data_IF_404593935693
#
_entry.id   IF_404593935693
#
_cell.length_a   1.000
_cell.length_b   1.000
_cell.length_c   1.000
_cell.angle_alpha   90.00
_cell.angle_beta   90.00
_cell.angle_gamma   90.00
#
_symmetry.space_group_name_H-M   'P 1'
#
loop_
_entity.id
_entity.type
_entity.pdbx_description
1 polymer ?
#
# COMPACT_ATOMS: atom_id res chain seq x y z
N UNK A 1 -30.37 6.28 -0.39
CA UNK A 1 -30.76 5.13 -1.52
C UNK A 1 -30.41 5.42 -2.59
N UNK A 2 -30.25 6.30 -3.40
CA UNK A 2 -29.99 6.46 -4.96
C UNK A 2 -28.24 6.65 -4.28
N UNK A 3 -27.77 7.34 -3.60
CA UNK A 3 -26.15 8.19 -3.38
C UNK A 3 -25.89 6.97 -3.10
N UNK A 4 -26.16 5.78 -1.90
CA UNK A 4 -25.66 4.50 -1.96
C UNK A 4 -25.28 3.60 -3.04
N UNK A 5 -26.42 3.58 -3.91
CA UNK A 5 -26.36 2.92 -4.84
C UNK A 5 -25.40 3.22 -5.68
N UNK A 6 -24.97 4.32 -6.14
CA UNK A 6 -24.61 5.18 -7.36
C UNK A 6 -23.08 4.60 -6.80
N UNK A 7 -22.44 5.08 -5.28
CA UNK A 7 -20.77 4.54 -5.06
C UNK A 7 -20.34 3.47 -4.91
N UNK A 8 -21.95 2.78 -4.54
CA UNK A 8 -21.29 1.31 -4.54
C UNK A 8 -20.91 0.71 -5.34
N UNK A 9 -21.55 1.19 -6.73
CA UNK A 9 -21.27 0.89 -8.00
C UNK A 9 -20.09 1.29 -8.52
N UNK A 10 -19.37 2.45 -8.03
CA UNK A 10 -18.05 2.51 -8.55
C UNK A 10 -16.73 1.63 -7.28
N UNK A 11 -17.45 1.30 -6.02
CA UNK A 11 -16.21 1.05 -5.34
C UNK A 11 -16.72 -0.63 -4.72
N UNK A 12 -17.98 -0.82 -5.06
CA UNK A 12 -18.08 -2.29 -4.23
C UNK A 12 -18.27 -3.14 -5.72
N UNK A 13 -17.12 -2.71 -6.46
CA UNK A 13 -16.56 -3.60 -7.85
C UNK A 13 -15.23 -4.33 -6.94
N UNK A 14 -15.38 -5.74 -7.26
CA UNK A 14 -14.16 -6.37 -6.75
C UNK A 14 -13.07 -5.99 -7.91
N UNK A 15 -11.95 -5.95 -7.36
CA UNK A 15 -10.83 -5.41 -7.58
C UNK A 15 -11.04 -4.27 -8.92
N UNK A 16 -10.51 -3.11 -8.66
CA UNK A 16 -9.96 -2.42 -10.16
C UNK A 16 -8.32 -3.45 -10.12
N UNK A 17 -8.31 -3.59 -11.41
CA UNK A 17 -7.22 -4.11 -12.05
C UNK A 17 -6.64 -2.15 -12.12
N UNK A 18 -5.74 -2.44 -10.85
CA UNK A 18 -4.32 -1.21 -10.85
C UNK A 18 -3.92 -2.07 -11.82
N UNK A 19 -3.69 -1.96 -13.21
CA UNK A 19 -3.37 -1.86 -14.18
C UNK A 19 -2.22 -3.13 -14.16
N UNK A 20 -2.87 -4.74 -14.03
CA UNK A 20 -1.79 -5.90 -14.42
C UNK A 20 -0.46 -5.29 -15.48
N UNK A 21 -0.82 -4.22 -16.19
CA UNK A 21 0.16 -3.68 -16.28
C UNK A 21 0.94 -2.39 -16.38
N UNK A 22 0.55 -1.71 -14.97
CA UNK A 22 1.33 -0.78 -14.34
C UNK A 22 2.45 -1.54 -13.42
N UNK A 23 2.40 -2.85 -12.89
CA UNK A 23 2.76 -3.85 -11.91
C UNK A 23 3.66 -4.76 -12.61
N UNK A 24 3.23 -4.99 -13.95
CA UNK A 24 3.76 -6.01 -15.20
C UNK A 24 5.55 -4.80 -15.31
N UNK A 25 5.28 -3.48 -15.51
CA UNK A 25 6.26 -2.35 -16.03
C UNK A 25 7.38 -2.58 -14.56
N UNK A 26 7.10 -2.80 -13.25
CA UNK A 26 8.12 -2.79 -12.40
C UNK A 26 8.87 -4.46 -12.20
N UNK A 27 7.64 -5.12 -12.49
CA UNK A 27 8.47 -6.38 -12.12
C UNK A 27 9.10 -7.48 -13.69
N UNK A 28 8.70 -6.78 -14.78
CA UNK A 28 8.93 -7.85 -15.99
C UNK A 28 9.80 -7.40 -17.07
N UNK A 29 10.46 -6.33 -16.46
CA UNK A 29 11.86 -5.94 -16.93
C UNK A 29 12.68 -6.15 -15.68
N UNK A 30 13.72 -6.80 -16.05
CA UNK A 30 15.17 -6.63 -14.99
C UNK A 30 15.43 -5.15 -14.61
N UNK A 31 15.06 -4.17 -14.08
CA UNK A 31 14.46 -3.05 -13.91
C UNK A 31 15.32 -2.75 -12.63
N UNK A 32 14.48 -3.68 -11.67
CA UNK A 32 15.31 -4.19 -10.18
C UNK A 32 16.15 -5.14 -10.28
N UNK A 33 17.54 -4.78 -9.80
CA UNK A 33 19.00 -5.46 -9.34
C UNK A 33 18.24 -6.55 -8.31
N UNK A 34 19.18 -8.01 -7.87
CA UNK A 34 18.85 -8.41 -7.01
C UNK A 34 18.99 -7.61 -5.34
N UNK A 35 19.81 -6.81 -5.35
CA UNK A 35 20.05 -5.87 -4.19
C UNK A 35 18.85 -5.43 -3.71
N UNK A 36 18.19 -4.61 -5.02
CA UNK A 36 16.80 -3.87 -4.75
C UNK A 36 16.00 -4.50 -4.42
N UNK A 37 15.77 -5.98 -5.01
CA UNK A 37 14.60 -6.81 -4.51
C UNK A 37 14.47 -6.99 -3.14
N UNK A 38 15.97 -7.27 -2.72
CA UNK A 38 16.27 -8.03 -1.25
C UNK A 38 16.35 -6.74 -0.10
N UNK A 39 16.43 -5.20 -0.30
CA UNK A 39 15.44 -4.49 0.20
C UNK A 39 14.40 -4.23 0.21
N UNK A 40 13.55 -3.97 -1.20
CA UNK A 40 12.16 -4.47 -0.75
C UNK A 40 11.40 -5.76 0.28
N UNK A 41 12.11 -6.51 0.00
CA UNK A 41 11.31 -7.60 0.88
C UNK A 41 12.02 -7.93 1.91
N UNK A 42 13.06 -7.61 2.70
CA UNK A 42 13.91 -7.56 3.72
C UNK A 42 13.13 -7.01 4.91
N UNK A 43 12.56 -7.82 5.93
CA UNK A 43 11.69 -7.33 7.02
C UNK A 43 11.57 -6.41 7.22
N UNK A 44 10.80 -6.00 8.20
CA UNK A 44 9.97 -4.69 8.85
C UNK A 44 10.99 -4.06 9.89
N UNK A 45 11.68 -3.36 9.89
CA UNK A 45 12.48 -3.30 11.15
C UNK A 45 11.77 -2.18 11.90
N UNK A 46 12.05 -2.72 13.47
CA UNK A 46 11.14 -1.66 14.24
C UNK A 46 11.67 -0.11 14.49
N UNK A 47 12.82 -0.15 14.29
CA UNK A 47 13.49 1.25 13.73
C UNK A 47 12.98 2.29 12.23
N UNK A 48 12.68 1.68 11.99
CA UNK A 48 11.65 1.87 10.12
C UNK A 48 10.72 2.30 10.57
N UNK A 49 9.71 1.63 11.52
CA UNK A 49 8.19 1.72 11.81
C UNK A 49 8.42 3.01 12.93
N UNK A 50 9.06 3.04 13.93
CA UNK A 50 9.33 4.11 14.92
C UNK A 50 9.51 5.38 14.17
N UNK A 51 10.97 6.06 13.54
CA UNK A 51 10.74 6.77 12.26
C UNK A 51 9.69 7.19 11.52
N UNK A 52 8.81 6.29 10.86
CA UNK A 52 7.54 6.46 10.02
C UNK A 52 6.85 6.90 11.02
N UNK A 53 6.71 6.72 12.25
CA UNK A 53 5.70 7.59 12.97
C UNK A 53 5.88 8.94 13.48
N UNK A 54 6.69 8.94 14.00
CA UNK A 54 7.24 10.06 14.11
C UNK A 54 7.27 11.12 12.76
N UNK A 55 7.50 11.02 11.93
CA UNK A 55 7.54 11.89 10.29
C UNK A 55 5.92 11.73 10.09
N UNK A 56 4.71 11.16 10.64
CA UNK A 56 3.71 11.63 9.86
C UNK A 56 2.98 12.62 10.34
N UNK A 57 2.13 13.58 9.20
CA UNK A 57 1.88 14.47 9.48
C UNK A 57 0.87 15.00 10.07
N UNK A 58 0.34 15.98 11.02
CA UNK A 58 -0.45 16.19 12.36
C UNK A 58 -1.51 16.48 11.34
N UNK A 59 -3.22 16.33 11.90
CA UNK A 59 -4.44 17.26 11.02
C UNK A 59 -4.99 16.31 10.27
N UNK A 60 -4.27 14.80 9.88
CA UNK A 60 -5.05 13.76 9.33
C UNK A 60 -6.04 13.23 9.54
N UNK A 61 -7.67 12.68 8.94
CA UNK A 61 -8.46 12.14 9.36
C UNK A 61 -7.91 10.61 9.36
N UNK A 62 -8.87 10.29 10.98
CA UNK A 62 -8.82 8.99 10.83
C UNK A 62 -9.44 8.24 10.11
N UNK A 63 -9.20 6.52 10.38
CA UNK A 63 -10.20 5.80 9.76
C UNK A 63 -11.27 5.29 10.70
N UNK A 64 -11.94 4.47 10.10
CA UNK A 64 -13.41 3.73 11.20
C UNK A 64 -12.96 3.45 12.70
N UNK A 65 -11.63 3.09 13.03
CA UNK A 65 -11.62 3.56 14.58
C UNK A 65 -11.35 4.48 15.43
N UNK A 66 -11.28 5.60 14.39
CA UNK A 66 -11.12 7.21 14.98
C UNK A 66 -10.22 7.35 15.67
N UNK A 67 -8.71 6.61 15.21
CA UNK A 67 -7.46 7.03 16.07
C UNK A 67 -6.78 7.65 14.71
N UNK A 68 -6.33 8.72 14.80
CA UNK A 68 -5.80 9.78 14.44
C UNK A 68 -4.17 9.60 14.26
N UNK A 69 -3.30 10.10 13.91
CA UNK A 69 -1.55 9.85 13.64
C UNK A 69 -1.28 10.53 14.88
N UNK A 70 -2.07 11.59 15.33
CA UNK A 70 -1.20 12.13 16.88
C UNK A 70 -1.52 10.93 18.22
N UNK A 71 -2.64 10.38 18.12
CA UNK A 71 -2.86 9.09 18.91
C UNK A 71 -1.66 8.49 18.77
N UNK A 72 -0.93 7.88 17.77
CA UNK A 72 0.36 7.05 17.42
C UNK A 72 1.46 7.49 18.06
N UNK A 73 1.75 8.91 17.49
CA UNK A 73 2.49 9.50 17.96
C UNK A 73 2.67 9.92 19.39
N UNK A 74 1.68 9.67 20.02
CA UNK A 74 1.30 10.43 21.93
C UNK A 74 1.67 9.28 22.57
N UNK A 75 0.81 7.97 22.40
CA UNK A 75 0.88 6.65 22.96
C UNK A 75 2.30 5.82 22.26
N UNK A 76 2.96 6.24 21.39
CA UNK A 76 3.98 5.42 20.75
C UNK A 76 4.56 4.53 21.95
N UNK A 77 4.99 4.64 23.08
CA UNK A 77 5.70 4.27 24.22
C UNK A 77 5.05 2.75 24.73
N UNK A 78 3.68 2.91 24.53
CA UNK A 78 2.63 2.09 25.19
C UNK A 78 2.13 1.08 24.12
N UNK A 79 1.84 1.62 22.86
CA UNK A 79 0.88 0.69 22.06
C UNK A 79 2.24 0.26 20.67
N UNK A 80 3.48 0.75 20.70
CA UNK A 80 4.38 0.45 19.40
C UNK A 80 4.99 -0.91 19.25
N UNK A 81 4.62 -1.61 20.35
CA UNK A 81 5.43 -2.89 19.94
C UNK A 81 4.30 -3.65 19.39
N UNK A 82 2.93 -3.54 20.20
CA UNK A 82 1.93 -4.44 19.48
C UNK A 82 1.35 -3.98 18.06
N UNK A 83 1.77 -2.84 17.88
CA UNK A 83 1.39 -2.37 16.52
C UNK A 83 2.80 -2.85 15.83
N UNK A 84 3.58 -3.08 15.78
CA UNK A 84 4.67 -3.18 15.17
C UNK A 84 4.76 -4.52 14.45
N UNK A 85 4.29 -5.49 15.48
CA UNK A 85 4.11 -6.90 15.33
C UNK A 85 3.00 -6.92 14.52
N UNK A 86 1.73 -6.48 14.30
CA UNK A 86 0.63 -6.50 13.93
C UNK A 86 0.89 -5.94 12.18
N UNK A 87 2.15 -4.86 12.20
CA UNK A 87 2.37 -4.54 10.89
C UNK A 87 3.77 -5.53 10.15
N UNK A 88 4.62 -6.20 11.13
CA UNK A 88 5.49 -6.96 10.75
C UNK A 88 4.92 -8.17 10.32
N UNK A 89 3.50 -8.59 10.95
CA UNK A 89 2.91 -9.95 10.17
C UNK A 89 2.17 -9.48 8.93
N UNK A 90 1.75 -8.13 8.98
CA UNK A 90 0.58 -7.85 7.86
C UNK A 90 1.64 -8.00 6.65
N UNK A 91 2.55 -7.40 7.06
CA UNK A 91 4.22 -7.02 5.68
C UNK A 91 4.51 -8.23 5.60
N UNK A 92 4.53 -9.72 6.50
CA UNK A 92 5.57 -11.00 6.18
C UNK A 92 4.18 -11.81 5.36
N UNK A 93 2.95 -11.90 5.43
CA UNK A 93 1.81 -12.46 4.84
C UNK A 93 1.26 -12.26 3.83
N UNK A 94 1.72 -10.97 3.28
CA UNK A 94 1.05 -9.88 2.29
C UNK A 94 -0.33 -10.12 2.37
N UNK A 95 -0.77 -9.62 3.52
CA UNK A 95 -2.18 -9.79 3.83
C UNK A 95 -2.66 -8.45 4.88
N UNK A 96 -3.38 -7.83 5.30
CA UNK A 96 -4.11 -6.89 6.00
C UNK A 96 -5.17 -7.50 6.85
N UNK A 97 -5.26 -6.93 7.89
CA UNK A 97 -6.59 -7.56 8.76
C UNK A 97 -7.61 -6.79 8.50
N UNK A 98 -8.77 -7.72 8.73
CA UNK A 98 -10.16 -6.86 7.93
C UNK A 98 -10.01 -5.62 8.46
N UNK A 99 -9.85 -5.18 9.29
CA UNK A 99 -10.10 -3.75 9.73
C UNK A 99 -9.12 -2.61 8.91
N UNK A 100 -7.84 -3.41 8.57
CA UNK A 100 -7.07 -2.07 7.72
C UNK A 100 -7.60 -2.36 6.06
N UNK A 101 -8.59 -3.72 5.86
CA UNK A 101 -9.03 -3.54 4.77
C UNK A 101 -10.63 -2.59 4.67
N UNK A 102 -10.85 -2.30 5.48
CA UNK A 102 -12.00 -1.65 5.68
C UNK A 102 -12.06 0.01 5.77
N UNK A 103 -12.67 0.74 4.54
CA UNK A 103 -12.74 2.16 4.65
C UNK A 103 -13.70 2.71 4.49
N UNK A 104 -13.63 3.66 5.17
CA UNK A 104 -14.93 4.50 5.37
C UNK A 104 -14.94 5.58 4.06
N UNK A 105 -15.83 5.76 3.00
CA UNK A 105 -16.07 6.44 2.08
C UNK A 105 -17.06 7.91 2.77
N UNK A 106 -16.18 9.05 2.69
CA UNK A 106 -16.71 10.26 2.89
C UNK A 106 -16.79 11.25 1.29
N UNK A 107 -18.13 11.86 1.16
CA UNK A 107 -18.16 12.57 0.74
C UNK A 107 -17.63 14.62 0.57
N UNK A 108 -16.88 14.72 -0.32
CA UNK A 108 -16.75 16.00 0.06
C UNK A 108 -17.17 16.80 -1.28
N UNK A 109 -17.49 17.75 -1.29
CA UNK A 109 -18.36 18.76 -2.14
C UNK A 109 -17.50 19.06 -3.43
N UNK A 110 -17.48 18.91 -4.41
CA UNK A 110 -16.54 19.57 -5.58
C UNK A 110 -17.03 21.22 -5.75
N UNK A 111 -18.17 21.68 -5.51
CA UNK A 111 -19.09 22.97 -6.36
C UNK A 111 -19.48 23.03 -4.63
N UNK A 112 -20.09 24.45 -4.92
CA UNK A 112 -21.16 25.09 -3.78
C UNK A 112 -22.48 24.49 -3.84
N UNK A 113 -23.10 24.10 -3.30
CA UNK A 113 -24.53 23.37 -3.18
C UNK A 113 -24.94 22.05 -4.14
N UNK A 114 -24.01 20.78 -4.32
CA UNK A 114 -23.90 20.09 -4.99
C UNK A 114 -25.58 19.36 -5.09
N UNK A 115 -26.42 18.96 -6.24
CA UNK A 115 -27.21 18.26 -6.50
C UNK A 115 -27.37 16.95 -7.00
N UNK A 116 -26.10 16.79 -7.84
CA UNK A 116 -25.73 15.02 -8.30
C UNK A 116 -24.87 14.43 -7.26
N UNK A 117 -25.09 13.03 -7.61
CA UNK A 117 -23.77 12.39 -6.91
C UNK A 117 -22.43 12.90 -7.31
N UNK A 118 -22.13 12.90 -9.24
CA UNK A 118 -21.15 13.09 -9.74
C UNK A 118 -20.12 14.67 -9.19
N UNK A 119 -20.76 15.34 -8.53
CA UNK A 119 -20.48 16.55 -8.04
C UNK A 119 -19.68 16.43 -7.05
N UNK A 120 -19.76 15.24 -6.09
CA UNK A 120 -19.11 14.96 -5.02
C UNK A 120 -17.53 14.28 -5.29
N UNK A 121 -16.63 14.94 -4.39
CA UNK A 121 -15.42 13.69 -4.62
C UNK A 121 -15.50 12.72 -3.08
N UNK A 122 -15.66 11.18 -3.80
CA UNK A 122 -15.28 10.31 -2.90
C UNK A 122 -14.22 10.50 -2.09
N UNK A 123 -13.64 9.98 -0.87
CA UNK A 123 -12.63 9.93 -0.22
C UNK A 123 -12.62 8.78 0.67
N UNK A 124 -11.92 7.66 0.19
CA UNK A 124 -11.56 6.91 1.00
C UNK A 124 -10.39 6.92 2.41
N UNK A 125 -11.73 6.51 3.82
CA UNK A 125 -10.54 7.02 4.94
C UNK A 125 -10.43 5.55 5.29
N UNK A 126 -8.93 5.23 5.37
CA UNK A 126 -7.83 4.35 5.53
C UNK A 126 -8.08 4.40 6.94
N UNK A 127 -8.01 2.93 8.24
CA UNK A 127 -7.27 3.05 9.39
C UNK A 127 -5.48 4.00 9.39
N UNK A 128 -5.05 4.17 10.59
CA UNK A 128 -4.20 5.10 10.44
C UNK A 128 -2.54 3.58 10.40
N UNK A 129 -2.87 2.81 11.29
CA UNK A 129 -2.00 1.47 11.28
C UNK A 129 -1.56 1.07 9.57
N UNK A 130 -3.02 0.90 8.68
CA UNK A 130 -2.53 0.60 7.47
C UNK A 130 -1.91 1.75 6.56
N UNK A 131 -2.25 3.25 6.54
CA UNK A 131 -1.24 4.53 6.16
C UNK A 131 0.25 4.24 6.63
N UNK A 132 0.57 3.88 7.83
CA UNK A 132 2.02 3.57 8.28
C UNK A 132 2.39 2.71 7.18
N UNK A 133 2.09 1.40 7.49
CA UNK A 133 2.43 0.28 6.46
C UNK A 133 2.89 0.62 5.13
N UNK A 134 1.52 1.28 4.39
CA UNK A 134 1.42 1.62 2.90
C UNK A 134 2.96 2.96 3.05
N UNK A 135 2.68 3.85 3.83
CA UNK A 135 3.82 4.77 4.14
C UNK A 135 5.61 4.25 3.62
N UNK A 136 5.78 2.85 4.78
CA UNK A 136 6.55 2.38 4.61
C UNK A 136 7.09 1.60 3.06
N UNK A 137 6.26 0.75 2.70
CA UNK A 137 6.52 0.71 1.46
C UNK A 137 6.72 1.67 0.68
N UNK A 138 6.21 2.27 0.41
CA UNK A 138 6.02 3.98 -0.64
C UNK A 138 7.46 4.23 -0.63
N UNK A 139 7.88 4.52 0.20
CA UNK A 139 9.13 4.80 0.97
C UNK A 139 10.40 4.08 0.62
N UNK A 140 10.33 2.70 0.58
CA UNK A 140 11.42 1.79 -0.20
C UNK A 140 11.25 1.96 -1.35
N UNK A 141 9.91 1.70 -2.41
CA UNK A 141 9.81 1.54 -3.29
C UNK A 141 10.61 3.16 -4.45
N UNK A 142 10.22 3.66 -3.43
CA UNK A 142 10.57 5.36 -3.99
C UNK A 142 11.96 5.45 -3.98
N UNK A 143 12.93 4.96 -2.69
CA UNK A 143 14.47 4.99 -2.74
C UNK A 143 14.81 4.49 -4.17
N UNK A 144 14.36 3.20 -4.38
CA UNK A 144 14.57 2.69 -5.82
C UNK A 144 14.45 3.22 -7.03
N UNK A 145 13.37 3.47 -7.18
CA UNK A 145 12.26 4.33 -8.14
C UNK A 145 12.87 5.57 -8.60
N UNK A 146 13.19 6.09 -7.86
CA UNK A 146 13.41 7.55 -7.84
C UNK A 146 14.80 7.54 -8.84
N UNK A 147 15.61 6.92 -9.23
CA UNK A 147 16.85 6.83 -9.65
C UNK A 147 16.73 6.66 -10.97
N UNK A 148 15.31 5.58 -11.45
CA UNK A 148 15.20 4.94 -12.58
C UNK A 148 14.11 5.26 -13.35
N UNK A 149 13.03 6.26 -12.27
CA UNK A 149 11.75 6.61 -12.97
C UNK A 149 12.09 7.94 -13.75
N UNK A 150 12.96 8.83 -13.51
CA UNK A 150 13.70 10.13 -13.70
C UNK A 150 14.27 9.59 -15.47
N UNK A 151 14.62 8.50 -15.26
CA UNK A 151 15.44 8.42 -16.89
C UNK A 151 14.15 7.58 -17.81
N UNK A 152 13.16 7.45 -17.83
CA UNK A 152 12.32 6.60 -18.25
C UNK A 152 10.92 7.19 -18.18
N UNK A 153 10.80 8.71 -17.71
CA UNK A 153 9.21 9.51 -17.54
C UNK A 153 8.03 8.87 -17.19
N UNK A 154 8.70 7.55 -16.07
CA UNK A 154 7.28 7.05 -15.49
C UNK A 154 6.60 7.70 -14.62
N UNK A 155 4.93 7.75 -13.87
CA UNK A 155 4.79 8.45 -12.77
C UNK A 155 4.40 6.92 -12.17
N UNK A 156 4.04 6.90 -10.66
CA UNK A 156 3.45 5.85 -10.12
C UNK A 156 2.21 6.91 -9.69
N UNK A 157 0.95 6.36 -9.96
CA UNK A 157 -0.08 6.76 -10.26
C UNK A 157 -0.35 6.41 -8.58
N UNK A 158 -1.04 7.36 -7.99
CA UNK A 158 -1.91 7.54 -6.55
C UNK A 158 -2.91 6.47 -6.20
N UNK A 159 -3.13 5.63 -7.35
CA UNK A 159 -4.29 4.15 -6.86
C UNK A 159 -4.07 2.81 -6.75
N UNK A 160 -2.48 3.06 -6.80
CA UNK A 160 -1.96 0.96 -6.58
C UNK A 160 -2.35 0.87 -5.15
N UNK A 161 -2.92 -0.13 -4.97
CA UNK A 161 -3.43 -1.00 -3.44
C UNK A 161 -1.95 -1.64 -3.22
N UNK A 162 -0.99 -0.73 -1.93
CA UNK A 162 -0.14 -0.99 -1.70
C UNK A 162 0.11 -2.26 -1.36
N UNK A 163 -1.39 -3.41 -0.82
CA UNK A 163 -0.52 -4.82 -0.19
C UNK A 163 -0.76 -5.42 -2.23
N UNK A 164 -1.03 -4.91 -2.93
CA UNK A 164 -0.89 -5.86 -4.09
C UNK A 164 1.00 -5.47 -4.76
N UNK A 165 1.31 -4.35 -4.82
CA UNK A 165 2.69 -3.97 -5.05
C UNK A 165 3.80 -5.00 -4.19
N UNK A 166 3.46 -5.15 -3.19
CA UNK A 166 4.22 -6.20 -2.53
C UNK A 166 4.05 -7.60 -2.49
N UNK A 167 2.76 -8.06 -2.63
CA UNK A 167 2.24 -9.65 -3.34
C UNK A 167 3.12 -9.61 -4.87
N UNK A 168 2.71 -8.87 -5.38
CA UNK A 168 3.66 -8.59 -6.90
C UNK A 168 5.00 -8.84 -6.74
N UNK A 169 6.01 -8.01 -5.87
CA UNK A 169 7.22 -7.94 -5.48
C UNK A 169 7.88 -9.64 -5.51
N UNK A 170 6.94 -10.31 -4.24
CA UNK A 170 7.24 -11.53 -3.93
C UNK A 170 7.03 -12.65 -4.95
N UNK A 171 5.48 -12.31 -5.86
CA UNK A 171 5.45 -13.28 -6.93
C UNK A 171 6.47 -13.42 -7.77
N UNK A 172 6.88 -12.70 -7.83
CA UNK A 172 8.04 -12.80 -9.26
C UNK A 172 9.29 -13.56 -8.69
N UNK A 173 9.43 -13.43 -7.92
CA UNK A 173 10.47 -14.23 -7.09
C UNK A 173 10.80 -15.57 -7.13
N UNK A 174 9.35 -15.98 -6.46
CA UNK A 174 8.82 -17.42 -6.39
C UNK A 174 8.42 -18.10 -7.98
N UNK A 175 7.94 -17.82 -9.45
CA UNK A 175 8.32 -17.78 -10.55
C UNK A 175 9.47 -18.39 -10.90
N UNK A 176 10.70 -17.15 -10.74
CA UNK A 176 12.08 -17.58 -10.92
C UNK A 176 12.94 -18.58 -10.04
N UNK A 177 12.47 -18.66 -8.53
CA UNK A 177 13.31 -19.86 -8.50
C UNK A 177 13.00 -21.09 -8.29
N UNK A 178 11.52 -21.43 -8.90
CA UNK A 178 10.45 -22.33 -9.39
C UNK A 178 11.41 -22.80 -10.69
N UNK A 179 11.95 -21.60 -11.59
CA UNK A 179 11.96 -21.75 -13.01
C UNK A 179 13.91 -22.43 -12.83
N UNK A 180 14.67 -21.56 -11.87
CA UNK A 180 16.04 -22.08 -11.52
C UNK A 180 15.92 -23.30 -11.13
N UNK A 181 15.19 -23.93 -10.22
CA UNK A 181 15.17 -25.67 -10.02
C UNK A 181 14.74 -26.26 -11.22
N UNK A 182 13.57 -26.09 -11.92
CA UNK A 182 13.56 -27.24 -12.78
C UNK A 182 14.77 -26.74 -14.06
N UNK A 183 15.38 -25.87 -13.96
CA UNK A 183 16.80 -25.99 -15.01
C UNK A 183 17.84 -26.21 -14.52
N UNK A 184 18.18 -26.61 -13.44
CA UNK A 184 19.46 -27.32 -12.63
C UNK A 184 18.61 -29.12 -12.36
N UNK A 185 17.59 -29.40 -12.42
CA UNK A 185 17.14 -30.79 -12.03
C UNK A 185 17.24 -31.77 -13.41
N UNK A 186 17.53 -31.17 -14.47
CA UNK A 186 17.22 -31.64 -15.61
C UNK A 186 18.95 -32.07 -16.27
N UNK A 187 19.52 -32.88 -15.68
CA UNK A 187 20.58 -33.63 -15.72
C UNK A 187 21.09 -34.75 -14.89
N UNK A 188 20.16 -36.13 -15.49
CA UNK A 188 20.35 -36.87 -14.98
C UNK A 188 20.41 -38.26 -16.18
#
# INVERSE_FOLDING_TARGET
METYRYFEGIFGREKSEASEKDYDFIISKDILKDEDKEYLERDLSKAEVDAMVKSLPKYKSPGIDGLPYEFYQSYWNLIGVEIFNVLHECFNEGKLDENQRTGIIVLVQKITSPKKCNEYRPITLMTTDYKILAKIIKARLKSILEDKLEKENYTISKSSNIIDILTLIRVSRKTRLVNHRAATGGRR
#
